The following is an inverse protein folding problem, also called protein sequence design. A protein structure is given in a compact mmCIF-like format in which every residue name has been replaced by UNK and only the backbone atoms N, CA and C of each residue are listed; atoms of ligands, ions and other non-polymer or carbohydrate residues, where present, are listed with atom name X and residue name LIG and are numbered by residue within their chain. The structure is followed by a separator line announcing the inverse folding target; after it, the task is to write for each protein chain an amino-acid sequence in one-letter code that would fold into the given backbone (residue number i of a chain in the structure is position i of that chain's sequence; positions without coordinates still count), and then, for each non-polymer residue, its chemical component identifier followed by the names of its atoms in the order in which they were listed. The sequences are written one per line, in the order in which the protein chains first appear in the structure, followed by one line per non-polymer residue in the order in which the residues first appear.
data_IF_948622541343
#
_entry.id   IF_948622541343
#
_cell.length_a   1.000
_cell.length_b   1.000
_cell.length_c   1.000
_cell.angle_alpha   90.00
_cell.angle_beta   90.00
_cell.angle_gamma   90.00
#
_symmetry.space_group_name_H-M   'P 1'
#
loop_
_entity.id
_entity.type
_entity.pdbx_description
1 polymer ?
#
# COMPACT_ATOMS: atom_id res chain seq x y z
N UNK A 1 26.49 57.25 9.41
CA UNK A 1 25.40 57.62 8.52
C UNK A 1 25.71 56.16 7.70
N UNK A 2 24.23 55.80 7.23
CA UNK A 2 24.17 54.94 6.11
C UNK A 2 24.50 53.42 6.66
N UNK A 3 24.24 52.29 6.09
CA UNK A 3 22.61 51.99 5.92
C UNK A 3 22.32 50.39 6.32
N UNK A 4 21.16 50.31 7.01
CA UNK A 4 20.56 48.33 6.82
C UNK A 4 20.66 48.34 5.66
N UNK A 5 20.78 46.96 5.30
CA UNK A 5 19.65 46.24 4.68
C UNK A 5 19.35 44.87 4.99
N UNK A 6 18.40 44.31 5.92
CA UNK A 6 17.88 43.19 6.17
C UNK A 6 17.99 42.65 4.60
N UNK A 7 18.26 41.19 4.49
CA UNK A 7 17.14 40.27 3.55
C UNK A 7 16.00 40.30 3.66
N UNK A 8 14.75 40.69 3.63
CA UNK A 8 13.47 40.05 3.60
C UNK A 8 13.69 38.53 2.36
N UNK A 9 13.39 37.88 2.59
CA UNK A 9 12.96 36.74 1.57
C UNK A 9 12.37 35.32 1.77
N UNK A 10 11.06 35.76 1.98
CA UNK A 10 10.26 34.36 1.69
C UNK A 10 9.96 33.44 2.55
N UNK A 11 9.03 33.36 3.67
CA UNK A 11 7.86 32.15 3.88
C UNK A 11 6.80 32.12 2.84
N UNK A 12 7.17 31.03 2.43
CA UNK A 12 6.19 30.41 1.69
C UNK A 12 5.50 29.83 2.55
N UNK A 13 4.16 30.39 2.13
CA UNK A 13 3.36 29.48 3.14
C UNK A 13 3.39 28.10 2.08
N UNK A 14 3.44 27.12 3.16
CA UNK A 14 3.17 25.65 2.22
C UNK A 14 1.59 25.56 2.38
N UNK A 15 1.18 26.02 0.83
CA UNK A 15 -0.27 25.32 0.42
C UNK A 15 -0.47 23.55 0.44
N UNK A 16 -0.50 23.37 1.55
CA UNK A 16 -0.76 21.81 1.81
C UNK A 16 -2.27 21.61 1.90
N UNK A 17 -2.48 21.97 0.74
CA UNK A 17 -4.15 21.66 -0.26
C UNK A 17 -4.89 20.39 0.59
N UNK A 18 -5.68 21.19 1.28
CA UNK A 18 -6.52 20.42 2.06
C UNK A 18 -7.80 19.80 0.93
N UNK A 19 -6.84 18.77 0.80
CA UNK A 19 -7.95 17.66 -0.41
C UNK A 19 -8.37 16.40 0.70
N UNK A 20 -9.30 16.29 1.29
CA UNK A 20 -9.89 15.14 2.68
C UNK A 20 -10.54 14.19 1.56
N UNK A 21 -9.86 14.44 0.56
CA UNK A 21 -11.44 13.01 0.10
C UNK A 21 -11.05 11.74 -0.19
N UNK A 22 -11.59 10.63 0.51
CA UNK A 22 -11.07 9.29 0.61
C UNK A 22 -11.73 8.91 -0.95
N UNK A 23 -11.06 7.57 -0.88
CA UNK A 23 -11.29 6.47 -2.27
C UNK A 23 -12.11 7.44 -2.99
N UNK A 24 -13.53 7.29 -2.34
CA UNK A 24 -15.04 7.48 -2.69
C UNK A 24 -15.20 8.35 -3.88
N UNK A 25 -14.21 9.51 -3.36
CA UNK A 25 -14.48 11.12 -4.03
C UNK A 25 -12.99 11.01 -4.74
N UNK A 26 -12.26 10.34 -4.47
CA UNK A 26 -10.43 10.49 -5.75
C UNK A 26 -10.33 9.53 -5.85
N UNK A 27 -9.96 9.60 -7.22
CA UNK A 27 -8.91 8.87 -8.42
C UNK A 27 -7.83 8.72 -8.26
N UNK A 28 -7.05 7.92 -7.52
CA UNK A 28 -5.55 7.90 -7.22
C UNK A 28 -4.61 7.91 -8.25
N UNK A 29 -3.72 8.34 -8.44
CA UNK A 29 -2.86 8.74 -9.54
C UNK A 29 -1.54 7.92 -9.60
N UNK A 30 -0.73 7.19 -8.45
CA UNK A 30 0.10 5.90 -8.01
C UNK A 30 -0.74 5.37 -6.61
N UNK A 31 0.24 4.22 -6.48
CA UNK A 31 0.14 3.20 -5.35
C UNK A 31 0.58 4.05 -4.22
N UNK A 32 1.07 5.07 -3.73
CA UNK A 32 1.51 6.09 -2.78
C UNK A 32 0.54 6.94 -2.42
N UNK A 33 -0.28 7.44 -3.47
CA UNK A 33 -1.36 8.09 -3.27
C UNK A 33 -2.52 7.10 -2.52
N UNK A 34 -2.44 6.24 -3.73
CA UNK A 34 -3.54 5.08 -3.50
C UNK A 34 -3.55 5.42 -1.49
N UNK A 35 -2.51 4.70 -1.28
CA UNK A 35 -2.62 4.69 0.22
C UNK A 35 -2.28 5.86 0.98
N UNK A 36 -1.80 6.98 0.60
CA UNK A 36 -1.99 8.07 1.27
C UNK A 36 -3.72 8.80 1.78
N UNK A 37 -4.64 8.26 0.45
CA UNK A 37 -6.27 8.67 0.54
C UNK A 37 -6.56 7.48 1.28
N UNK A 38 -6.70 6.41 1.43
CA UNK A 38 -7.16 4.85 2.29
C UNK A 38 -6.74 5.54 3.50
N UNK A 39 -5.63 5.85 3.84
CA UNK A 39 -4.98 5.76 5.25
C UNK A 39 -5.74 7.01 6.32
N UNK A 40 -6.22 8.03 5.51
CA UNK A 40 -7.50 9.49 5.89
C UNK A 40 -8.47 8.28 6.50
N UNK A 41 -8.97 7.34 5.98
CA UNK A 41 -10.34 6.89 6.76
C UNK A 41 -10.20 6.24 7.69
N UNK A 42 -10.42 6.28 8.93
CA UNK A 42 -10.66 6.25 10.66
C UNK A 42 -10.45 4.47 10.50
N UNK A 43 -11.03 3.53 9.79
CA UNK A 43 -11.31 2.10 9.57
C UNK A 43 -9.98 1.69 8.97
N UNK A 44 -9.41 2.11 8.09
CA UNK A 44 -8.19 1.32 7.44
C UNK A 44 -6.67 1.60 8.01
N UNK A 45 -6.87 0.49 8.96
CA UNK A 45 -5.97 0.35 9.71
C UNK A 45 -4.51 -0.35 8.43
N UNK A 46 -4.75 -0.98 8.02
CA UNK A 46 -3.47 -1.40 6.43
C UNK A 46 -2.88 -0.47 5.92
N UNK A 47 -4.08 0.59 5.50
CA UNK A 47 -2.94 1.64 4.69
C UNK A 47 -2.44 2.85 5.62
N UNK A 48 -2.68 2.57 6.94
CA UNK A 48 -1.99 3.37 8.18
C UNK A 48 -0.47 2.80 8.37
N UNK A 49 -0.59 1.61 8.30
CA UNK A 49 0.61 0.32 8.60
C UNK A 49 1.40 0.72 7.60
N UNK A 50 1.01 1.15 6.19
CA UNK A 50 2.27 1.28 5.22
C UNK A 50 2.75 2.66 5.16
N UNK A 51 2.01 3.66 5.30
CA UNK A 51 2.02 4.94 4.61
C UNK A 51 3.39 5.39 5.35
N UNK A 52 4.02 4.97 6.27
CA UNK A 52 4.93 5.48 7.30
C UNK A 52 6.55 4.64 6.53
N UNK A 53 6.18 3.04 6.03
CA UNK A 53 7.32 2.85 4.60
C UNK A 53 7.20 3.21 3.24
N UNK A 54 6.05 3.17 2.70
CA UNK A 54 6.00 3.59 1.51
C UNK A 54 6.79 5.40 1.50
N UNK A 55 6.54 6.02 2.35
CA UNK A 55 7.61 7.52 2.82
C UNK A 55 8.80 6.93 2.73
N UNK A 56 9.37 6.34 2.96
CA UNK A 56 10.80 6.07 2.83
C UNK A 56 11.35 5.14 1.78
N UNK A 57 10.62 4.52 1.27
CA UNK A 57 10.91 3.94 0.08
C UNK A 57 11.46 4.44 -0.89
N UNK A 58 12.61 4.77 -1.15
CA UNK A 58 12.80 5.24 -3.18
C UNK A 58 13.37 4.57 -3.66
N UNK A 59 12.57 5.17 -4.96
CA UNK A 59 12.38 4.53 -6.42
C UNK A 59 10.53 3.90 -6.43
N UNK A 60 10.53 2.53 -7.69
CA UNK A 60 8.92 2.60 -7.69
C UNK A 60 8.24 1.24 -6.78
N UNK A 61 7.36 0.99 -6.62
CA UNK A 61 6.74 0.19 -5.89
C UNK A 61 5.53 -0.11 -5.81
N UNK A 62 4.97 -1.69 -5.75
CA UNK A 62 3.65 -1.94 -6.05
C UNK A 62 3.19 -2.76 -4.57
N UNK A 63 2.23 -2.21 -4.35
CA UNK A 63 1.74 -2.30 -3.04
C UNK A 63 0.66 -3.59 -3.25
N UNK A 64 0.35 -4.28 -2.00
CA UNK A 64 -0.70 -5.56 -1.86
C UNK A 64 -1.38 -4.92 -0.97
N UNK A 65 -2.61 -4.64 -1.33
CA UNK A 65 -4.17 -4.26 -0.49
C UNK A 65 -5.18 -5.40 -0.58
N UNK A 66 -5.75 -5.96 0.43
CA UNK A 66 -6.61 -7.11 0.12
C UNK A 66 -7.83 -6.22 -0.18
N UNK A 67 -9.16 -6.66 -1.46
CA UNK A 67 -10.00 -6.30 -1.81
C UNK A 67 -11.16 -6.54 -1.00
N UNK A 68 -11.49 -6.36 -0.06
CA UNK A 68 -12.42 -6.81 0.79
C UNK A 68 -12.69 -4.96 1.36
N UNK A 69 -13.59 -5.26 2.39
CA UNK A 69 -14.09 -4.31 2.89
C UNK A 69 -13.56 -3.78 3.99
N UNK A 70 -13.81 -2.66 5.28
CA UNK A 70 -12.74 -2.43 6.58
C UNK A 70 -13.05 -3.79 7.55
N UNK A 71 -14.14 -3.81 7.54
CA UNK A 71 -14.43 -4.72 8.48
C UNK A 71 -13.58 -6.36 8.32
N UNK A 72 -13.91 -6.81 7.08
CA UNK A 72 -13.01 -8.14 6.59
C UNK A 72 -11.16 -7.80 6.83
N UNK A 73 -11.25 -7.15 6.66
CA UNK A 73 -9.56 -6.48 6.44
C UNK A 73 -9.25 -6.83 7.88
N UNK A 74 -9.48 -5.64 8.88
CA UNK A 74 -9.96 -5.69 10.54
C UNK A 74 -9.87 -7.41 11.34
N UNK A 75 -10.55 -7.88 10.73
CA UNK A 75 -11.17 -9.29 11.01
C UNK A 75 -9.89 -10.27 10.81
N UNK A 76 -9.59 -10.18 9.65
CA UNK A 76 -8.38 -11.15 8.95
C UNK A 76 -6.93 -10.51 9.92
N UNK A 77 -6.67 -9.46 10.17
CA UNK A 77 -5.35 -8.88 10.57
C UNK A 77 -5.90 -9.40 12.07
N UNK A 78 -7.30 -9.34 12.61
CA UNK A 78 -7.19 -9.54 13.96
C UNK A 78 -7.09 -11.19 14.54
N UNK A 79 -7.72 -12.14 13.70
CA UNK A 79 -7.13 -13.62 13.51
C UNK A 79 -5.79 -13.82 13.23
N UNK A 80 -5.18 -13.33 12.82
CA UNK A 80 -3.75 -12.99 11.96
C UNK A 80 -2.68 -13.18 12.91
N UNK A 81 -2.96 -11.60 13.97
CA UNK A 81 -2.50 -11.61 15.21
C UNK A 81 -2.68 -12.52 16.46
N UNK A 82 -3.73 -13.11 16.57
CA UNK A 82 -4.36 -13.76 17.59
C UNK A 82 -3.68 -15.26 17.51
N UNK A 83 -3.32 -15.64 16.61
CA UNK A 83 -2.62 -17.24 16.59
C UNK A 83 -1.48 -16.80 16.33
N UNK A 84 -0.48 -15.76 16.24
CA UNK A 84 0.52 -15.41 17.01
C UNK A 84 0.56 -14.73 18.33
N UNK A 85 -0.03 -14.75 19.22
CA UNK A 85 -0.50 -14.49 20.58
C UNK A 85 -0.17 -12.65 20.68
N UNK A 86 -0.35 -12.07 19.40
CA UNK A 86 -0.84 -10.92 19.71
C UNK A 86 -2.13 -10.07 19.05
N UNK A 87 -2.49 -8.93 19.79
CA UNK A 87 -3.55 -8.19 19.41
C UNK A 87 -4.06 -7.08 18.64
N UNK A 88 -4.84 -6.68 18.00
CA UNK A 88 -5.05 -6.12 16.88
C UNK A 88 -4.65 -4.08 17.81
N UNK A 89 -4.64 -4.21 19.05
CA UNK A 89 -4.64 -2.87 19.92
C UNK A 89 -2.90 -2.87 19.96
N UNK A 90 -2.50 -3.80 20.36
CA UNK A 90 -1.18 -4.12 20.26
C UNK A 90 -0.56 -3.34 18.59
N UNK A 91 -0.67 -4.31 17.95
CA UNK A 91 -0.78 -3.24 16.65
C UNK A 91 -0.51 -1.94 15.91
N UNK A 92 -1.90 -2.05 16.59
CA UNK A 92 -2.15 -0.11 16.83
C UNK A 92 -0.95 0.87 16.80
N UNK A 93 -0.23 0.07 17.82
CA UNK A 93 0.93 0.87 19.19
C UNK A 93 2.06 0.60 18.65
N UNK A 94 2.36 -0.58 18.19
CA UNK A 94 3.79 -0.90 17.36
C UNK A 94 4.38 -0.53 16.30
N UNK A 95 4.95 0.51 16.29
CA UNK A 95 5.27 0.71 14.87
C UNK A 95 6.06 0.14 14.43
N UNK A 96 6.43 -1.08 15.02
CA UNK A 96 7.63 -1.80 14.21
C UNK A 96 6.87 -3.14 13.96
N UNK A 97 6.11 -3.92 14.34
CA UNK A 97 4.57 -4.51 13.79
C UNK A 97 4.20 -4.20 12.58
N UNK A 98 3.82 -2.56 12.94
CA UNK A 98 3.24 -2.27 11.24
C UNK A 98 4.18 -2.15 10.41
N UNK A 99 5.31 -1.43 10.68
CA UNK A 99 7.06 -1.72 9.52
C UNK A 99 6.92 -3.41 9.23
N UNK A 100 6.96 -3.99 10.15
CA UNK A 100 6.94 -5.42 9.48
C UNK A 100 5.98 -6.33 8.37
N UNK A 101 4.48 -5.64 8.67
CA UNK A 101 2.92 -5.85 7.69
C UNK A 101 3.54 -5.15 6.28
N UNK A 102 4.39 -3.87 6.64
CA UNK A 102 4.18 -2.96 5.20
C UNK A 102 5.15 -3.49 4.21
N UNK A 103 6.49 -4.46 4.93
CA UNK A 103 7.40 -4.63 3.96
C UNK A 103 7.30 -5.63 3.46
N UNK A 104 6.44 -6.84 4.43
CA UNK A 104 6.11 -7.87 3.50
C UNK A 104 4.86 -7.89 2.66
N UNK A 105 4.75 -6.41 2.75
CA UNK A 105 3.20 -6.33 1.30
C UNK A 105 3.86 -5.10 0.59
N UNK A 106 4.87 -4.90 0.34
CA UNK A 106 5.20 -3.74 -0.87
C UNK A 106 6.29 -4.63 -1.18
N UNK A 107 6.67 -4.24 -2.78
CA UNK A 107 7.51 -5.01 -3.91
C UNK A 107 7.98 -3.53 -4.10
N UNK A 108 9.55 -3.90 -4.14
CA UNK A 108 10.23 -2.40 -4.78
C UNK A 108 9.99 -2.46 -6.32
N UNK A 109 8.98 -2.72 -6.85
CA UNK A 109 9.09 -2.60 -7.93
C UNK A 109 7.74 -1.81 -8.63
N UNK A 110 7.83 -1.06 -9.90
CA UNK A 110 6.77 -0.69 -10.70
C UNK A 110 5.65 -1.61 -11.20
N UNK A 111 5.41 -2.54 -10.80
CA UNK A 111 4.77 -3.55 -11.95
C UNK A 111 5.33 -4.99 -11.94
N UNK A 112 4.39 -5.95 -11.19
CA UNK A 112 4.75 -7.00 -11.02
C UNK A 112 4.03 -7.66 -12.62
N UNK A 113 5.36 -9.19 -12.83
CA UNK A 113 4.76 -9.88 -14.02
C UNK A 113 5.44 -11.54 -13.57
N UNK A 114 5.46 -12.25 -14.72
CA UNK A 114 6.05 -13.44 -14.28
C UNK A 114 7.18 -13.56 -14.10
N UNK A 115 7.36 -14.11 -12.57
CA UNK A 115 8.71 -14.60 -12.43
C UNK A 115 9.11 -14.47 -10.76
N UNK A 116 10.01 -14.47 -10.19
CA UNK A 116 9.98 -14.52 -8.89
C UNK A 116 10.79 -12.99 -8.41
N UNK A 117 10.11 -12.44 -7.29
CA UNK A 117 9.90 -10.82 -6.71
C UNK A 117 10.47 -11.04 -5.49
N UNK A 118 10.28 -9.59 -4.89
CA UNK A 118 10.92 -10.20 -3.16
C UNK A 118 10.32 -8.79 -2.77
N UNK A 119 9.31 -8.97 -1.47
CA UNK A 119 8.91 -7.94 -1.15
C UNK A 119 10.43 -7.05 0.00
N UNK A 120 9.79 -5.83 0.50
CA UNK A 120 10.98 -5.07 1.14
C UNK A 120 11.77 -5.95 2.23
N UNK A 121 10.76 -6.77 3.01
CA UNK A 121 11.67 -7.54 4.25
C UNK A 121 12.53 -8.31 3.18
N UNK A 122 12.57 -8.63 2.36
CA UNK A 122 13.55 -9.51 1.55
C UNK A 122 13.31 -10.90 1.20
N UNK A 123 11.70 -11.03 1.54
CA UNK A 123 11.22 -12.88 1.12
C UNK A 123 10.90 -12.74 -0.28
N UNK A 124 11.43 -13.85 -0.50
CA UNK A 124 10.86 -14.18 -2.24
C UNK A 124 9.41 -14.70 -2.51
N UNK A 125 9.18 -14.06 -3.38
CA UNK A 125 7.88 -14.80 -3.83
C UNK A 125 7.40 -15.18 -5.24
N UNK A 126 6.91 -16.58 -5.65
CA UNK A 126 6.37 -16.60 -7.10
C UNK A 126 5.27 -15.66 -7.55
N UNK A 127 5.36 -15.30 -8.61
CA UNK A 127 4.57 -14.47 -9.23
C UNK A 127 4.39 -14.81 -10.62
N UNK A 128 2.96 -15.15 -10.52
CA UNK A 128 2.42 -16.00 -12.20
C UNK A 128 1.36 -15.00 -12.93
N UNK A 129 1.36 -14.13 -14.10
CA UNK A 129 0.76 -12.95 -13.97
C UNK A 129 -0.16 -13.28 -15.57
N UNK A 130 -1.50 -13.69 -15.64
CA UNK A 130 -1.99 -13.77 -16.99
C UNK A 130 -2.49 -12.43 -17.54
N UNK A 131 -2.68 -12.34 -18.82
CA UNK A 131 -3.40 -10.97 -19.45
C UNK A 131 -4.62 -11.87 -19.87
N UNK A 132 -5.46 -11.97 -19.04
CA UNK A 132 -6.76 -11.69 -19.85
C UNK A 132 -7.25 -10.95 -20.19
N UNK A 133 -7.54 -10.87 -21.69
CA UNK A 133 -8.51 -9.99 -22.71
C UNK A 133 -9.58 -9.18 -22.39
N UNK A 134 -9.47 -8.73 -21.39
CA UNK A 134 -10.72 -7.59 -21.14
C UNK A 134 -10.61 -6.12 -20.21
N UNK A 135 -9.69 -5.38 -20.40
CA UNK A 135 -9.54 -4.66 -19.52
C UNK A 135 -9.20 -4.07 -18.22
N UNK A 136 -9.04 -5.20 -17.29
CA UNK A 136 -9.09 -4.83 -15.78
C UNK A 136 -8.05 -5.15 -15.31
N UNK A 137 -6.55 -5.23 -16.16
CA UNK A 137 -5.62 -5.47 -15.85
C UNK A 137 -4.95 -6.63 -15.70
N UNK A 138 -3.29 -6.94 -15.56
CA UNK A 138 -2.89 -8.22 -15.61
C UNK A 138 -3.32 -9.09 -13.80
N UNK A 139 -3.64 -10.20 -14.21
CA UNK A 139 -4.06 -10.45 -13.01
C UNK A 139 -3.29 -11.48 -12.74
N UNK A 140 -2.71 -11.97 -11.26
CA UNK A 140 -1.36 -11.97 -10.82
C UNK A 140 -1.30 -13.17 -9.56
N UNK A 141 -1.35 -14.09 -9.65
CA UNK A 141 -0.73 -15.19 -8.69
C UNK A 141 0.41 -14.86 -8.07
N UNK A 142 0.12 -14.39 -6.64
CA UNK A 142 1.27 -13.57 -5.81
C UNK A 142 1.28 -14.53 -4.98
N UNK A 143 2.33 -15.95 -4.51
CA UNK A 143 1.86 -16.78 -3.72
C UNK A 143 0.67 -17.16 -3.24
N UNK A 144 0.25 -17.11 -2.20
CA UNK A 144 -1.64 -17.66 -2.27
C UNK A 144 -1.89 -17.23 -2.15
N UNK A 145 -1.95 -15.47 -3.03
CA UNK A 145 -2.67 -14.39 -3.17
C UNK A 145 -2.80 -14.33 -4.86
N UNK A 146 -4.50 -13.98 -4.98
CA UNK A 146 -4.54 -13.88 -6.47
C UNK A 146 -4.91 -11.64 -5.97
N UNK A 147 -4.31 -11.63 -7.27
CA UNK A 147 -4.11 -10.09 -7.31
C UNK A 147 -4.36 -9.14 -8.42
N UNK A 148 -5.43 -8.05 -8.35
CA UNK A 148 -5.41 -7.32 -9.83
C UNK A 148 -5.15 -5.76 -9.50
N UNK A 149 -4.12 -5.42 -10.86
CA UNK A 149 -3.50 -3.95 -10.80
C UNK A 149 -4.46 -3.15 -11.28
N UNK A 150 -4.84 -2.55 -9.89
CA UNK A 150 -6.22 -1.49 -9.87
C UNK A 150 -5.61 -0.27 -10.48
N UNK A 151 -4.11 0.01 -10.71
CA UNK A 151 -4.05 1.37 -11.25
C UNK A 151 -3.36 0.95 -13.06
N UNK A 152 -3.55 -0.29 -13.28
CA UNK A 152 -2.92 -0.86 -14.73
C UNK A 152 -3.22 0.58 -15.88
N UNK A 153 -4.59 1.17 -15.93
CA UNK A 153 -5.05 1.64 -17.14
C UNK A 153 -4.17 3.52 -16.70
N UNK A 154 -3.10 3.51 -15.81
CA UNK A 154 -2.31 4.76 -15.47
C UNK A 154 -0.83 4.66 -16.12
N UNK A 155 -0.62 3.38 -16.82
CA UNK A 155 0.82 3.32 -17.09
C UNK A 155 0.80 3.46 -18.00
N UNK A 156 2.65 4.17 -18.38
CA UNK A 156 3.10 3.44 -17.63
C UNK A 156 3.41 4.90 -16.49
N UNK A 157 2.98 5.87 -16.49
CA UNK A 157 3.11 6.51 -15.42
C UNK A 157 2.84 6.41 -13.90
N UNK A 158 1.97 5.02 -13.57
CA UNK A 158 2.01 4.84 -12.23
C UNK A 158 2.51 3.39 -11.91
N UNK A 159 2.98 3.21 -10.56
CA UNK A 159 3.39 2.36 -9.76
C UNK A 159 2.02 1.79 -9.22
N UNK A 160 1.98 0.25 -9.34
CA UNK A 160 1.14 -1.02 -8.88
C UNK A 160 0.26 -0.99 -7.53
N UNK A 161 -0.75 -0.91 -7.81
CA UNK A 161 -1.81 -1.40 -6.75
C UNK A 161 -2.46 -2.86 -6.93
N UNK A 162 -2.01 -3.82 -6.22
CA UNK A 162 -2.67 -5.19 -6.33
C UNK A 162 -3.89 -5.26 -5.37
N UNK A 163 -4.66 -5.53 -5.78
CA UNK A 163 -6.03 -5.64 -5.25
C UNK A 163 -5.90 -6.76 -4.76
N UNK A 164 -5.71 -7.57 -4.04
CA UNK A 164 -5.99 -9.10 -3.52
C UNK A 164 -7.33 -9.41 -3.33
N UNK A 165 -7.02 -11.16 -3.14
CA UNK A 165 -7.88 -11.79 -2.92
C UNK A 165 -7.25 -12.84 -2.25
N UNK A 166 -8.09 -14.41 -1.65
CA UNK A 166 -7.28 -15.22 -1.11
C UNK A 166 -7.79 -16.28 -2.14
N UNK A 167 -6.44 -16.81 -2.95
CA UNK A 167 -6.63 -18.07 -3.99
C UNK A 167 -7.56 -19.17 -3.26
N UNK A 168 -7.74 -19.45 -2.21
CA UNK A 168 -8.73 -20.55 -1.66
C UNK A 168 -9.65 -20.13 -0.62
N UNK A 169 -10.45 -20.04 -0.28
CA UNK A 169 -11.62 -19.82 0.64
C UNK A 169 -10.74 -20.39 1.90
N UNK A 170 -10.33 -19.52 3.08
CA UNK A 170 -9.91 -19.46 4.45
C UNK A 170 -8.44 -19.65 4.50
N UNK A 171 -7.88 -18.63 3.43
CA UNK A 171 -6.50 -18.60 3.33
C UNK A 171 -6.34 -16.78 3.58
N UNK A 172 -5.29 -16.60 4.00
CA UNK A 172 -4.78 -15.16 4.12
C UNK A 172 -5.16 -14.03 3.27
N UNK A 173 -5.26 -13.07 3.73
CA UNK A 173 -5.92 -12.16 2.05
C UNK A 173 -4.74 -10.95 1.97
N UNK A 174 -3.57 -10.78 2.83
CA UNK A 174 -2.32 -9.76 2.84
C UNK A 174 -1.43 -11.37 2.99
N UNK A 175 0.04 -11.11 2.71
CA UNK A 175 1.36 -11.68 3.14
C UNK A 175 1.95 -11.53 4.71
N UNK A 176 2.26 -12.63 4.75
CA UNK A 176 2.53 -12.85 6.48
C UNK A 176 3.80 -12.14 6.98
N UNK A 177 3.63 -11.39 7.85
CA UNK A 177 5.28 -10.71 8.51
C UNK A 177 5.08 -10.90 9.55
#
# INVERSE_FOLDING_TARGET
MTRRLLPLALTLPLLAGCDPQGLDLYSPTDARDYVRSCARARSDIMCRAMQPTLAAVIGPVSVLLPNTGDTEREEALTRFLAGRGTTLPAFRSDAALQAAFARANIFPVAQLSTGTFRTLDGTPHEVTCAYEGAGLGPECQIAPLGGVDRLHYLKPRADSLYATFPATLGQLIFLPF
#
